data_IF_167228644914
#
_entry.id   IF_167228644914
#
_cell.length_a   1.000
_cell.length_b   1.000
_cell.length_c   1.000
_cell.angle_alpha   90.00
_cell.angle_beta   90.00
_cell.angle_gamma   90.00
#
_symmetry.space_group_name_H-M   'P 1'
#
loop_
_entity.id
_entity.type
_entity.pdbx_description
1 polymer ?
#
# COMPACT_ATOMS: atom_id res chain seq x y z
N UNK A 1 44.20 -10.08 8.10
CA UNK A 1 43.12 -9.08 8.45
C UNK A 1 41.74 -9.86 7.96
N UNK A 2 41.35 -11.80 8.18
CA UNK A 2 39.90 -11.90 8.29
C UNK A 2 39.95 -11.95 9.95
N UNK A 3 40.65 -12.08 11.30
CA UNK A 3 40.29 -11.86 12.33
C UNK A 3 39.70 -10.47 12.82
N UNK A 4 40.41 -9.57 11.95
CA UNK A 4 39.50 -8.47 12.02
C UNK A 4 38.04 -7.86 11.71
N UNK A 5 37.47 -8.61 10.55
CA UNK A 5 36.63 -8.56 9.93
C UNK A 5 35.15 -8.93 11.12
N UNK A 6 35.85 -10.39 11.86
CA UNK A 6 35.23 -11.07 12.63
C UNK A 6 35.16 -9.75 13.56
N UNK A 7 35.74 -9.66 14.44
CA UNK A 7 35.43 -8.88 15.99
C UNK A 7 34.54 -7.31 15.58
N UNK A 8 34.71 -6.78 14.22
CA UNK A 8 33.71 -5.71 13.87
C UNK A 8 32.20 -5.98 13.73
N UNK A 9 31.70 -7.26 12.97
CA UNK A 9 30.46 -8.08 13.09
C UNK A 9 30.29 -8.32 14.80
N UNK A 10 31.49 -9.09 15.67
CA UNK A 10 30.80 -8.97 17.09
C UNK A 10 30.89 -7.87 17.72
N UNK A 11 31.30 -6.53 17.50
CA UNK A 11 30.77 -5.57 17.95
C UNK A 11 29.02 -4.80 17.75
N UNK A 12 29.04 -5.14 16.34
CA UNK A 12 27.99 -4.76 15.99
C UNK A 12 26.38 -5.21 16.69
N UNK A 13 26.31 -6.41 16.94
CA UNK A 13 25.61 -7.09 17.34
C UNK A 13 24.80 -6.69 19.14
N UNK A 14 25.90 -6.09 19.89
CA UNK A 14 25.50 -6.00 21.12
C UNK A 14 24.67 -4.68 20.79
N UNK A 15 23.67 -3.83 19.86
CA UNK A 15 22.80 -2.70 20.03
C UNK A 15 21.56 -3.12 20.80
N UNK A 16 21.56 -2.50 22.26
CA UNK A 16 20.24 -3.26 23.02
C UNK A 16 19.00 -2.78 22.67
N UNK A 17 18.62 -3.66 21.38
CA UNK A 17 17.01 -3.55 20.86
C UNK A 17 16.44 -3.12 21.85
N UNK A 18 15.70 -1.66 21.52
CA UNK A 18 14.65 -1.50 22.46
C UNK A 18 13.77 -2.16 22.76
N UNK A 19 13.74 -2.44 24.17
CA UNK A 19 12.34 -3.37 24.20
C UNK A 19 10.80 -3.09 24.12
N UNK A 20 10.29 -3.68 23.01
CA UNK A 20 9.32 -3.07 22.00
C UNK A 20 8.01 -3.36 23.10
N UNK A 21 8.14 -4.14 24.28
CA UNK A 21 7.10 -3.90 24.94
C UNK A 21 6.63 -5.60 24.66
N UNK A 22 5.97 -6.27 25.74
CA UNK A 22 4.95 -7.02 25.46
C UNK A 22 3.60 -6.53 24.25
N UNK A 23 3.55 -7.61 23.24
CA UNK A 23 2.18 -7.13 22.57
C UNK A 23 1.18 -6.84 23.72
N UNK A 24 0.05 -5.98 23.40
CA UNK A 24 -0.99 -5.77 24.30
C UNK A 24 -1.67 -6.98 23.84
N UNK A 25 -2.44 -7.57 25.23
CA UNK A 25 -3.60 -8.62 25.25
C UNK A 25 -4.84 -8.03 24.48
N UNK A 26 -5.05 -9.15 22.85
CA UNK A 26 -5.90 -8.74 22.28
C UNK A 26 -7.14 -8.40 23.17
N UNK A 27 -7.68 -7.22 23.62
CA UNK A 27 -9.06 -6.48 24.26
C UNK A 27 -9.59 -6.13 23.19
N UNK A 28 -11.07 -6.90 22.91
CA UNK A 28 -11.97 -6.17 21.98
C UNK A 28 -12.63 -4.75 22.19
N UNK A 29 -12.18 -4.45 22.57
CA UNK A 29 -12.77 -3.26 23.16
C UNK A 29 -11.42 -1.96 23.43
N UNK A 30 -10.46 -2.34 22.82
CA UNK A 30 -9.45 -1.16 22.69
C UNK A 30 -9.54 -0.37 21.18
N UNK A 31 -9.11 0.87 21.30
CA UNK A 31 -9.16 1.93 20.64
C UNK A 31 -9.08 2.16 19.03
N UNK A 32 -7.89 0.66 19.18
CA UNK A 32 -7.43 0.77 18.15
C UNK A 32 -8.11 -0.28 17.07
N UNK A 33 -7.89 -0.76 15.75
CA UNK A 33 -8.19 -1.58 14.61
C UNK A 33 -7.65 -2.92 15.06
N UNK A 34 -9.09 -3.91 15.29
CA UNK A 34 -8.60 -5.12 15.34
C UNK A 34 -7.48 -5.28 14.16
N UNK A 35 -6.80 -6.30 14.45
CA UNK A 35 -5.43 -6.74 13.33
C UNK A 35 -6.26 -8.08 13.10
N UNK A 36 -6.42 -8.24 11.95
CA UNK A 36 -6.81 -9.45 11.27
C UNK A 36 -5.57 -10.65 11.15
N UNK A 37 -6.00 -11.82 11.66
CA UNK A 37 -5.06 -12.68 11.58
C UNK A 37 -4.14 -12.55 10.15
N UNK A 38 -2.93 -13.31 9.90
CA UNK A 38 -2.65 -13.13 8.26
C UNK A 38 -3.25 -13.72 7.97
N UNK A 39 -3.49 -14.97 8.22
CA UNK A 39 -4.10 -16.57 7.58
C UNK A 39 -5.36 -15.74 6.96
N UNK A 40 -6.29 -14.87 7.31
CA UNK A 40 -7.70 -14.36 6.82
C UNK A 40 -7.38 -13.14 6.03
N UNK A 41 -6.04 -12.75 5.14
CA UNK A 41 -6.12 -12.15 4.64
C UNK A 41 -4.66 -12.44 3.41
N UNK A 42 -4.16 -13.66 4.12
CA UNK A 42 -3.57 -14.20 2.68
C UNK A 42 -4.53 -15.86 2.24
N UNK A 43 -5.48 -16.28 2.67
CA UNK A 43 -6.54 -16.38 2.27
C UNK A 43 -6.50 -15.88 0.28
N UNK A 44 -6.28 -16.56 -0.07
CA UNK A 44 -6.26 -16.32 -1.81
C UNK A 44 -7.27 -15.74 -2.42
N UNK A 45 -7.83 -13.91 -1.63
CA UNK A 45 -9.21 -13.72 -1.95
C UNK A 45 -9.57 -14.14 -3.51
N UNK A 46 -10.03 -15.28 -3.22
CA UNK A 46 -10.50 -16.31 -4.08
C UNK A 46 -10.28 -15.72 -5.44
N UNK A 47 -8.98 -15.59 -6.47
CA UNK A 47 -8.47 -14.75 -7.18
C UNK A 47 -9.50 -15.16 -8.40
N UNK A 48 -11.15 -14.27 -8.04
CA UNK A 48 -12.46 -15.18 -8.62
C UNK A 48 -12.13 -15.39 -10.23
N UNK A 49 -11.62 -16.78 -10.57
CA UNK A 49 -11.20 -17.70 -11.32
C UNK A 49 -10.72 -16.81 -12.34
N UNK A 50 -9.69 -16.33 -13.22
CA UNK A 50 -9.69 -15.45 -13.75
C UNK A 50 -11.04 -15.32 -14.90
N UNK A 51 -12.35 -14.51 -14.26
CA UNK A 51 -13.43 -14.72 -15.10
C UNK A 51 -13.45 -14.93 -16.32
N UNK A 52 -14.49 -15.54 -17.18
CA UNK A 52 -14.52 -15.20 -18.65
C UNK A 52 -14.00 -13.74 -19.24
N UNK A 53 -13.86 -13.87 -20.43
CA UNK A 53 -12.79 -13.20 -21.42
C UNK A 53 -13.44 -11.75 -21.13
N UNK A 54 -14.27 -11.49 -20.22
CA UNK A 54 -15.23 -10.28 -20.00
C UNK A 54 -14.16 -9.62 -18.90
N UNK A 55 -13.79 -10.34 -17.89
CA UNK A 55 -12.85 -9.76 -16.45
C UNK A 55 -11.72 -9.46 -17.35
N UNK A 56 -10.85 -9.52 -18.28
CA UNK A 56 -9.66 -8.96 -18.61
C UNK A 56 -10.34 -7.47 -19.03
N UNK A 57 -11.55 -7.70 -20.40
CA UNK A 57 -11.88 -6.05 -20.36
C UNK A 57 -12.42 -5.38 -19.61
N UNK A 58 -13.01 -5.72 -18.71
CA UNK A 58 -13.19 -4.51 -17.62
C UNK A 58 -12.17 -4.11 -16.84
N UNK A 59 -10.87 -5.03 -16.62
CA UNK A 59 -9.93 -4.27 -16.08
C UNK A 59 -9.19 -3.54 -17.23
N UNK A 60 -8.93 -3.56 -18.50
CA UNK A 60 -8.68 -3.03 -19.55
C UNK A 60 -9.39 -1.66 -19.68
N UNK A 61 -10.70 -1.81 -19.46
CA UNK A 61 -11.59 -0.43 -19.39
C UNK A 61 -11.37 0.37 -18.09
N UNK A 62 -11.12 0.15 -17.00
CA UNK A 62 -10.70 0.28 -16.03
C UNK A 62 -9.58 1.40 -16.18
N UNK A 63 -8.10 0.32 -16.53
CA UNK A 63 -6.71 0.94 -16.37
C UNK A 63 -7.03 2.53 -17.93
N UNK A 64 -7.90 2.23 -18.57
CA UNK A 64 -7.34 3.01 -19.77
C UNK A 64 -8.31 4.06 -19.33
N UNK A 65 -9.40 3.95 -18.16
CA UNK A 65 -9.92 5.18 -17.32
C UNK A 65 -9.16 5.94 -16.36
N UNK A 66 -8.66 5.26 -15.78
CA UNK A 66 -7.47 5.56 -14.89
C UNK A 66 -6.03 6.19 -15.30
N UNK A 67 -5.77 5.90 -16.48
CA UNK A 67 -4.57 6.85 -17.35
C UNK A 67 -4.91 7.86 -17.63
N UNK A 68 -6.34 8.23 -18.43
CA UNK A 68 -6.91 9.25 -18.89
C UNK A 68 -7.19 10.38 -17.89
N UNK A 69 -7.40 9.71 -16.53
CA UNK A 69 -7.95 10.67 -15.21
C UNK A 69 -6.18 11.07 -14.96
N UNK A 70 -5.32 10.62 -14.75
CA UNK A 70 -3.93 10.96 -14.50
C UNK A 70 -3.55 11.67 -15.13
N UNK A 71 -3.60 11.62 -16.70
CA UNK A 71 -3.10 12.98 -17.28
C UNK A 71 -4.00 13.79 -17.63
N UNK A 72 -5.29 14.16 -16.95
CA UNK A 72 -6.08 15.44 -16.52
C UNK A 72 -5.69 15.64 -15.03
N UNK A 73 -5.28 15.46 -14.01
CA UNK A 73 -4.35 15.20 -13.10
C UNK A 73 -3.23 15.91 -12.75
N UNK A 74 -2.62 15.73 -13.82
CA UNK A 74 -0.95 16.08 -14.66
C UNK A 74 -1.08 17.45 -15.28
N UNK A 75 -2.20 17.89 -15.87
CA UNK A 75 -2.22 19.20 -16.43
C UNK A 75 -1.62 20.12 -15.47
N UNK A 76 -1.03 21.25 -15.68
CA UNK A 76 -0.83 22.78 -15.82
C UNK A 76 -1.88 23.52 -15.23
N UNK A 77 -1.39 23.76 -14.05
CA UNK A 77 -2.79 25.27 -13.48
C UNK A 77 -1.80 26.18 -13.20
N UNK A 78 -2.45 27.30 -14.31
CA UNK A 78 -2.28 28.82 -13.83
C UNK A 78 -2.74 29.26 -12.97
N UNK A 79 -4.03 29.52 -13.40
CA UNK A 79 -5.26 30.37 -12.15
C UNK A 79 -5.55 29.39 -11.59
N UNK A 80 -6.55 30.04 -10.64
CA UNK A 80 -7.17 29.41 -9.79
C UNK A 80 -8.67 28.94 -10.55
N UNK A 81 -8.91 29.38 -11.65
CA UNK A 81 -10.48 29.40 -12.68
C UNK A 81 -9.85 27.74 -13.42
N UNK A 82 -8.74 27.05 -13.38
CA UNK A 82 -8.12 25.96 -13.68
C UNK A 82 -8.40 24.61 -12.53
N UNK A 83 -8.26 25.22 -11.67
CA UNK A 83 -8.39 24.31 -10.49
C UNK A 83 -10.24 23.74 -10.60
N UNK A 84 -11.16 24.44 -10.63
CA UNK A 84 -12.74 24.30 -11.14
C UNK A 84 -12.75 23.85 -12.44
N UNK A 85 -12.20 23.97 -13.56
CA UNK A 85 -11.69 23.17 -14.32
C UNK A 85 -11.44 21.79 -14.45
N UNK A 86 -10.28 21.50 -13.49
CA UNK A 86 -10.20 20.23 -13.19
C UNK A 86 -11.14 19.47 -12.31
N UNK A 87 -11.75 20.04 -11.50
CA UNK A 87 -13.03 19.42 -10.77
C UNK A 87 -13.57 19.51 -11.60
N UNK A 88 -14.58 19.86 -12.34
CA UNK A 88 -15.37 19.54 -13.68
C UNK A 88 -14.87 18.17 -14.26
N UNK A 89 -13.41 18.05 -14.65
CA UNK A 89 -12.84 16.96 -15.67
C UNK A 89 -13.07 15.49 -14.84
N UNK A 90 -12.75 15.55 -13.80
CA UNK A 90 -12.76 14.54 -13.06
C UNK A 90 -13.73 13.82 -12.66
N UNK A 91 -15.12 14.87 -12.41
CA UNK A 91 -16.02 14.40 -12.07
C UNK A 91 -16.87 14.21 -13.52
N UNK A 92 -16.59 13.69 -14.16
CA UNK A 92 -16.93 12.86 -15.76
C UNK A 92 -16.64 11.06 -15.63
#
# INVERSE_FOLDING_TARGET
MRFALVSTVLLAGCVDWPDTGSAPSLDEDAPWPILKPIDDVIEPQSAAKPGDGNQFNALDARAARLKRQARTMRREIADPDDIEALRRALAR
#
